data_IF_380702739761
#
_entry.id   IF_380702739761
#
_cell.length_a   1.000
_cell.length_b   1.000
_cell.length_c   1.000
_cell.angle_alpha   90.00
_cell.angle_beta   90.00
_cell.angle_gamma   90.00
#
_symmetry.space_group_name_H-M   'P 1'
#
loop_
_entity.id
_entity.type
_entity.pdbx_description
1 polymer ?
#
# COMPACT_ATOMS: atom_id res chain seq x y z
N UNK A 1 14.61 4.86 1.85
CA UNK A 1 15.44 5.85 1.35
C UNK A 1 15.29 7.02 1.93
N UNK A 2 14.35 7.82 2.32
CA UNK A 2 14.57 9.08 3.65
C UNK A 2 13.66 9.07 4.45
N UNK A 3 13.48 7.72 4.87
CA UNK A 3 12.79 6.98 6.05
C UNK A 3 11.40 7.54 6.13
N UNK A 4 10.89 8.32 5.48
CA UNK A 4 9.75 8.87 5.63
C UNK A 4 8.59 8.03 5.47
N UNK A 5 7.30 8.42 5.93
CA UNK A 5 6.22 7.04 5.02
C UNK A 5 5.47 7.42 3.70
N UNK A 6 5.28 6.45 3.28
CA UNK A 6 4.46 6.44 1.63
C UNK A 6 3.46 7.16 1.41
N UNK A 7 3.61 7.84 0.59
CA UNK A 7 2.50 9.23 0.24
C UNK A 7 0.83 8.46 0.14
N UNK A 8 0.43 6.90 -0.85
CA UNK A 8 0.08 6.56 -1.58
C UNK A 8 -0.35 4.83 -1.06
N UNK A 9 -1.53 4.86 -0.97
CA UNK A 9 -1.91 3.41 -0.42
C UNK A 9 -0.92 2.18 -1.12
N UNK A 10 -0.84 2.24 -2.09
CA UNK A 10 -0.07 1.04 -3.19
C UNK A 10 1.55 0.97 -2.40
N UNK A 11 2.27 1.83 -2.18
CA UNK A 11 3.43 1.47 -1.35
C UNK A 11 3.66 1.74 -0.23
N UNK A 12 2.23 1.97 0.67
CA UNK A 12 2.60 1.84 2.45
C UNK A 12 2.82 1.01 2.96
N UNK A 13 2.78 0.71 3.84
CA UNK A 13 2.94 -0.88 4.79
C UNK A 13 1.37 -1.55 5.06
N UNK A 14 0.09 -0.66 5.06
CA UNK A 14 -0.83 -1.00 5.32
C UNK A 14 -1.64 0.15 4.17
N UNK A 15 -2.84 -0.38 3.48
CA UNK A 15 -3.71 0.29 2.94
C UNK A 15 -5.26 0.68 3.83
N UNK A 16 -6.64 0.51 2.99
CA UNK A 16 -7.57 0.63 4.31
C UNK A 16 -8.13 2.06 4.04
N UNK A 17 -7.15 3.30 3.81
CA UNK A 17 -7.31 4.63 4.58
C UNK A 17 -8.42 5.71 3.54
N UNK A 18 -8.76 5.00 2.18
CA UNK A 18 -9.52 5.29 1.29
C UNK A 18 -10.51 4.82 1.12
N UNK A 19 -11.56 5.25 1.59
CA UNK A 19 -12.74 4.27 1.60
C UNK A 19 -13.57 4.95 0.35
N UNK A 20 -14.24 3.63 -0.61
CA UNK A 20 -15.10 4.62 -1.85
C UNK A 20 -16.48 4.27 -0.95
N UNK A 21 -16.97 5.81 -2.02
CA UNK A 21 -18.48 6.03 -2.08
C UNK A 21 -19.30 6.04 -2.60
N UNK A 22 -19.88 5.08 -3.35
CA UNK A 22 -21.14 4.97 -4.95
C UNK A 22 -21.90 5.90 -4.52
N UNK A 23 -22.43 6.22 -5.86
CA UNK A 23 -23.83 7.07 -5.71
C UNK A 23 -24.85 6.81 -4.87
N UNK A 24 -25.34 6.11 -4.17
CA UNK A 24 -26.34 5.06 -3.57
C UNK A 24 -26.12 5.55 -2.10
N UNK A 25 -24.88 5.91 -1.88
CA UNK A 25 -24.31 6.06 -0.50
C UNK A 25 -23.78 5.11 -0.06
N UNK A 26 -23.60 3.58 -0.71
CA UNK A 26 -23.13 2.94 -0.29
C UNK A 26 -21.33 2.94 -0.14
N UNK A 27 -20.93 2.84 0.88
CA UNK A 27 -19.79 2.64 1.33
C UNK A 27 -18.43 0.87 1.34
N UNK A 28 -17.18 1.25 0.66
CA UNK A 28 -16.45 0.24 0.93
C UNK A 28 -14.95 0.61 1.10
N UNK A 29 -14.44 -0.48 1.54
CA UNK A 29 -13.20 -0.56 1.91
C UNK A 29 -11.53 0.43 1.18
N UNK A 30 -12.12 0.02 -0.03
CA UNK A 30 -11.53 0.65 -1.11
C UNK A 30 -11.72 0.75 -2.11
N UNK A 31 -11.59 1.48 -3.27
CA UNK A 31 -12.00 1.50 -5.01
C UNK A 31 -11.42 0.54 -4.86
N UNK A 32 -10.66 -0.48 -5.22
CA UNK A 32 -10.47 -1.45 -5.83
C UNK A 32 -10.92 -2.95 -5.37
N UNK A 33 -12.26 -2.84 -4.37
CA UNK A 33 -12.50 -3.88 -3.62
C UNK A 33 -14.05 -3.03 -3.41
N UNK A 34 -14.93 -2.73 -4.36
CA UNK A 34 -16.20 -2.39 -4.52
C UNK A 34 -17.21 -3.75 -4.76
N UNK A 35 -16.76 -4.91 -3.78
CA UNK A 35 -17.91 -6.14 -3.86
C UNK A 35 -18.63 -5.94 -2.68
N UNK A 36 -19.86 -6.85 -2.54
CA UNK A 36 -20.69 -6.86 -1.20
C UNK A 36 -19.77 -7.46 0.11
N UNK A 37 -18.85 -8.11 -0.58
CA UNK A 37 -18.37 -8.81 0.69
C UNK A 37 -16.69 -7.47 1.34
N UNK A 38 -16.87 -6.64 0.55
CA UNK A 38 -16.09 -5.40 1.02
C UNK A 38 -17.34 -4.15 1.44
N UNK A 39 -18.26 -3.98 1.37
CA UNK A 39 -19.41 -3.13 1.79
C UNK A 39 -19.09 -3.16 3.21
N UNK A 40 -19.39 -1.56 3.77
CA UNK A 40 -19.08 -1.63 5.20
C UNK A 40 -20.01 -0.91 5.87
N UNK A 41 -21.26 -0.22 5.11
CA UNK A 41 -22.48 0.26 4.96
C UNK A 41 -23.22 1.08 4.13
N UNK A 42 -24.07 1.77 4.93
CA UNK A 42 -24.44 3.43 4.13
C UNK A 42 -24.33 4.64 4.50
N UNK A 43 -23.81 5.84 3.93
CA UNK A 43 -23.30 6.61 4.47
C UNK A 43 -24.39 7.57 5.28
N UNK A 44 -25.72 6.66 4.64
CA UNK A 44 -27.36 7.88 5.48
C UNK A 44 -27.57 7.22 6.52
N UNK A 45 -26.97 6.01 6.98
CA UNK A 45 -27.21 4.61 8.16
C UNK A 45 -25.96 5.22 9.38
N UNK A 46 -25.04 5.50 8.61
CA UNK A 46 -23.84 5.44 9.57
C UNK A 46 -22.31 6.25 9.12
N UNK A 47 -22.33 6.48 10.38
CA UNK A 47 -21.02 7.93 10.41
C UNK A 47 -19.45 7.57 9.21
N UNK A 48 -18.98 8.45 8.80
CA UNK A 48 -17.88 7.53 8.31
C UNK A 48 -16.76 7.53 8.75
N UNK A 49 -16.48 7.89 10.30
CA UNK A 49 -15.40 8.06 11.46
C UNK A 49 -15.88 6.36 11.69
N UNK A 50 -17.39 5.81 12.17
CA UNK A 50 -17.44 4.72 12.81
C UNK A 50 -17.14 3.43 11.31
N UNK A 51 -16.99 3.83 10.07
CA UNK A 51 -17.03 2.96 9.10
C UNK A 51 -15.39 2.58 8.97
N UNK A 52 -14.45 3.76 9.32
CA UNK A 52 -12.83 4.37 8.63
C UNK A 52 -12.00 3.34 9.71
N UNK A 53 -12.57 3.69 11.31
CA UNK A 53 -12.01 3.11 12.11
C UNK A 53 -12.55 1.69 13.30
N UNK A 54 -13.88 1.31 12.62
CA UNK A 54 -14.11 -0.37 12.45
C UNK A 54 -13.06 -1.29 12.61
N UNK A 55 -12.98 -2.23 13.26
CA UNK A 55 -12.12 -3.33 13.34
C UNK A 55 -12.21 -4.29 11.99
N UNK A 56 -13.13 -4.41 11.30
CA UNK A 56 -13.02 -4.91 9.95
C UNK A 56 -12.58 -3.86 9.20
N UNK A 57 -12.23 -2.24 8.74
CA UNK A 57 -11.44 -1.73 8.25
C UNK A 57 -9.96 -1.79 8.47
N UNK A 58 -9.88 -1.99 9.84
CA UNK A 58 -8.10 -2.23 10.17
C UNK A 58 -7.79 -3.22 9.81
N UNK A 59 -8.62 -4.60 10.07
CA UNK A 59 -8.65 -6.32 9.32
C UNK A 59 -8.00 -6.07 7.82
N UNK A 60 -8.78 -5.19 6.88
CA UNK A 60 -8.38 -4.90 5.71
C UNK A 60 -7.16 -4.15 5.22
N UNK A 61 -7.16 -3.48 5.80
CA UNK A 61 -5.78 -2.31 6.23
C UNK A 61 -4.73 -3.05 6.36
N UNK A 62 -5.05 -3.63 7.48
CA UNK A 62 -3.49 -4.61 7.94
C UNK A 62 -3.15 -5.93 7.80
N UNK A 63 -4.21 -6.43 6.50
CA UNK A 63 -4.57 -7.46 6.03
C UNK A 63 -3.32 -7.71 4.83
N UNK A 64 -3.14 -6.29 4.06
CA UNK A 64 -1.44 -5.79 2.90
C UNK A 64 -0.54 -6.42 3.67
N UNK A 65 -0.20 -6.07 5.02
CA UNK A 65 0.89 -6.08 5.15
C UNK A 65 1.34 -7.74 6.08
N UNK A 66 0.03 -8.20 6.55
CA UNK A 66 0.01 -9.56 7.26
C UNK A 66 0.28 -10.60 6.00
N UNK A 67 -0.28 -10.44 5.31
CA UNK A 67 -0.63 -11.46 4.31
C UNK A 67 0.31 -11.74 3.19
N UNK A 68 1.42 -11.04 3.22
CA UNK A 68 2.94 -10.76 2.61
C UNK A 68 3.60 -12.04 2.27
N UNK A 69 3.50 -12.82 1.20
CA UNK A 69 4.47 -14.02 1.29
C UNK A 69 6.07 -13.71 1.75
N UNK A 70 6.69 -14.98 2.04
CA UNK A 70 8.32 -14.74 2.25
C UNK A 70 8.74 -13.96 1.59
N UNK A 71 8.74 -14.15 0.03
CA UNK A 71 9.65 -13.67 -0.91
C UNK A 71 9.29 -12.14 -0.56
N UNK A 72 8.31 -11.54 -0.42
CA UNK A 72 8.20 -10.42 -0.18
C UNK A 72 9.04 -10.14 1.39
N UNK A 73 8.45 -10.47 2.36
CA UNK A 73 9.40 -10.67 3.82
C UNK A 73 10.85 -10.47 3.38
N UNK A 74 11.69 -11.20 2.82
CA UNK A 74 12.78 -11.15 2.69
C UNK A 74 13.64 -10.28 1.57
N UNK A 75 12.45 -9.70 0.72
CA UNK A 75 12.86 -8.27 -0.27
C UNK A 75 13.75 -7.15 0.48
N UNK A 76 15.08 -6.92 -0.25
CA UNK A 76 15.26 -5.38 -0.15
C UNK A 76 14.40 -4.48 -0.26
N UNK A 77 13.74 -4.63 -0.93
CA UNK A 77 12.81 -3.35 -1.42
C UNK A 77 11.36 -3.56 -0.60
N UNK A 78 11.59 -4.14 0.46
CA UNK A 78 9.83 -4.24 1.17
C UNK A 78 9.32 -3.26 1.52
N UNK A 79 10.82 -1.95 2.47
CA UNK A 79 10.46 -0.90 2.62
C UNK A 79 10.15 0.23 1.87
N UNK A 80 10.16 -0.28 0.65
CA UNK A 80 10.10 0.50 -0.65
C UNK A 80 8.60 0.34 -1.48
N UNK A 81 8.10 -1.07 -1.71
CA UNK A 81 6.98 -1.71 -2.53
C UNK A 81 6.17 -1.64 -1.64
N UNK A 82 6.07 -2.78 0.02
CA UNK A 82 5.54 -2.97 0.77
C UNK A 82 4.78 -4.27 -0.20
N UNK A 83 4.93 -4.94 -0.92
CA UNK A 83 3.89 -6.05 -1.61
C UNK A 83 3.21 -5.25 -2.63
N UNK A 84 2.96 -3.85 -2.64
CA UNK A 84 2.04 -3.07 -4.02
C UNK A 84 0.45 -3.41 -3.24
N UNK A 85 0.06 -3.25 -4.19
CA UNK A 85 -1.65 -3.24 -3.97
C UNK A 85 -1.92 -4.44 -3.96
N UNK A 86 -2.90 -5.73 -2.83
CA UNK A 86 -2.80 -6.47 -3.00
C UNK A 86 -3.67 -7.21 -3.91
N UNK A 87 -4.59 -5.61 -4.31
CA UNK A 87 -5.25 -6.41 -5.97
C UNK A 87 -4.80 -7.02 -6.74
N UNK A 88 -3.36 -6.68 -6.99
CA UNK A 88 -2.55 -6.93 -8.24
C UNK A 88 -1.91 -8.16 -7.61
N UNK A 89 -1.77 -8.99 -6.35
CA UNK A 89 -1.34 -9.69 -6.08
C UNK A 89 -1.50 -11.53 -6.55
N UNK A 90 -1.78 -11.72 -7.99
CA UNK A 90 -2.06 -12.51 -8.60
C UNK A 90 -1.74 -14.18 -8.99
N UNK A 91 -0.15 -13.92 -8.92
CA UNK A 91 0.76 -15.00 -8.73
C UNK A 91 1.27 -15.42 -7.72
N UNK A 92 2.37 -16.71 -7.95
CA UNK A 92 2.28 -17.18 -6.95
C UNK A 92 4.06 -16.76 -6.63
N UNK A 93 4.51 -17.01 -5.59
CA UNK A 93 6.01 -16.77 -5.10
C UNK A 93 6.77 -18.25 -6.10
N UNK A 94 8.16 -17.70 -6.04
CA UNK A 94 9.33 -19.00 -6.24
C UNK A 94 8.91 -20.39 -6.00
N UNK A 95 8.86 -20.03 -4.10
CA UNK A 95 8.65 -21.02 -3.38
C UNK A 95 7.19 -21.69 -3.39
N UNK A 96 6.14 -21.47 -4.09
CA UNK A 96 5.30 -21.61 -4.31
C UNK A 96 3.51 -21.07 -3.22
N UNK A 97 4.14 -20.28 -2.50
CA UNK A 97 3.26 -19.41 -1.96
C UNK A 97 2.38 -18.47 -2.99
N UNK A 98 1.12 -18.06 -2.13
CA UNK A 98 0.33 -17.22 -3.13
C UNK A 98 0.41 -15.85 -2.27
N UNK A 99 -0.01 -14.37 -3.49
CA UNK A 99 0.11 -13.54 -3.45
C UNK A 99 0.94 -12.36 -3.46
N UNK A 100 1.74 -12.79 -4.37
CA UNK A 100 2.75 -12.45 -5.48
C UNK A 100 2.23 -11.43 -5.96
N UNK A 101 2.90 -10.26 -6.19
CA UNK A 101 2.44 -8.79 -7.01
C UNK A 101 2.60 -9.58 -8.90
N UNK A 102 1.92 -9.43 -9.77
CA UNK A 102 2.39 -9.71 -10.22
C UNK A 102 3.24 -8.64 -11.44
N UNK A 103 3.59 -7.85 -11.23
CA UNK A 103 4.80 -7.17 -11.66
C UNK A 103 5.84 -7.04 -10.20
N UNK A 104 5.95 -7.89 -9.68
CA UNK A 104 6.87 -8.05 -9.20
C UNK A 104 8.30 -7.85 -9.18
N UNK A 105 8.21 -8.54 -10.86
CA UNK A 105 9.90 -8.71 -11.19
C UNK A 105 10.25 -7.37 -11.92
N UNK A 106 8.79 -6.54 -12.48
CA UNK A 106 9.30 -5.23 -13.19
C UNK A 106 9.66 -4.14 -11.77
N UNK A 107 9.03 -4.39 -10.78
CA UNK A 107 9.37 -3.52 -9.84
C UNK A 107 11.01 -3.69 -9.18
N UNK A 108 10.96 -5.12 -9.29
CA UNK A 108 12.55 -5.12 -8.49
C UNK A 108 13.15 -4.59 -9.71
N UNK A 109 13.42 -4.69 -11.44
CA UNK A 109 14.03 -3.94 -11.87
C UNK A 109 14.20 -2.88 -12.09
N UNK A 110 13.01 -2.17 -11.74
CA UNK A 110 12.84 -0.78 -11.21
C UNK A 110 13.82 -0.17 -10.50
N UNK A 111 13.74 -0.80 -9.30
CA UNK A 111 14.43 0.01 -8.02
C UNK A 111 16.45 -0.61 -8.75
N UNK A 112 16.78 -1.63 -8.67
CA UNK A 112 17.70 -2.45 -9.08
C UNK A 112 18.52 -1.19 -9.96
N UNK A 113 17.93 -0.48 -11.16
CA UNK A 113 18.43 0.73 -11.76
C UNK A 113 18.07 1.59 -11.01
N UNK A 114 16.95 2.01 -10.62
CA UNK A 114 16.92 3.43 -9.93
C UNK A 114 17.62 3.90 -8.60
N UNK A 115 17.78 2.73 -7.82
CA UNK A 115 18.55 2.89 -6.44
C UNK A 115 19.39 4.03 -6.14
N UNK A 116 20.74 3.98 -6.88
CA UNK A 116 21.86 4.67 -6.87
C UNK A 116 21.05 6.24 -7.13
N UNK A 117 20.37 6.50 -8.32
CA UNK A 117 20.24 7.50 -8.85
C UNK A 117 18.64 8.64 -7.38
N UNK A 118 17.86 7.49 -7.24
CA UNK A 118 17.13 8.04 -5.97
C UNK A 118 18.17 7.84 -4.58
N UNK A 119 19.17 7.23 -4.57
CA UNK A 119 19.97 7.98 -3.29
C UNK A 119 20.84 9.38 -3.55
N UNK A 120 21.12 9.60 -4.53
CA UNK A 120 21.63 11.17 -4.69
C UNK A 120 20.28 12.10 -5.07
N UNK A 121 19.29 11.88 -5.73
CA UNK A 121 18.44 13.04 -5.54
C UNK A 121 18.06 13.36 -4.03
N UNK A 122 17.93 11.75 -3.19
CA UNK A 122 17.63 12.07 -1.76
C UNK A 122 19.34 12.81 -1.13
N UNK A 123 20.09 12.44 -1.18
CA UNK A 123 21.13 13.20 -1.03
C UNK A 123 21.19 14.56 -0.94
N UNK A 124 20.76 15.20 -2.08
CA UNK A 124 20.34 16.55 -2.54
C UNK A 124 19.61 17.30 -2.33
N UNK A 125 18.26 16.52 -2.05
CA UNK A 125 17.05 17.30 -1.02
C UNK A 125 17.67 17.41 0.53
N UNK A 126 18.27 16.49 1.17
CA UNK A 126 18.59 16.49 2.41
C UNK A 126 19.06 17.96 2.58
N UNK A 127 20.61 17.89 1.90
CA UNK A 127 21.29 18.70 1.84
C UNK A 127 20.62 20.02 1.90
N UNK A 128 19.39 20.89 0.65
CA UNK A 128 18.80 21.79 0.42
C UNK A 128 17.97 22.30 1.65
N UNK A 129 17.52 21.01 2.40
CA UNK A 129 16.63 20.98 3.35
C UNK A 129 17.01 21.41 4.50
N UNK A 130 17.95 21.29 4.45
CA UNK A 130 19.12 21.70 5.66
C UNK A 130 19.47 23.29 5.41
N UNK A 131 19.44 23.50 4.30
CA UNK A 131 20.23 25.38 3.57
C UNK A 131 18.98 25.68 4.27
N UNK A 132 17.70 25.27 4.13
CA UNK A 132 16.51 26.37 3.88
C UNK A 132 16.03 25.91 6.10
N UNK A 133 16.28 25.60 6.72
CA UNK A 133 16.13 25.35 7.94
C UNK A 133 16.78 26.75 8.54
N UNK A 134 17.19 28.07 8.02
CA UNK A 134 17.72 29.16 8.31
C UNK A 134 16.39 30.04 8.72
#
# INVERSE_FOLDING_TARGET
>A
MMGMPAQICTTSEFCGKGLAIEKNGDVFSCDHYVYPQYQMGNIADNTLARMAFSERQQAFGMGKCATLPKQCKECPYLKLCHGECPKNRLVRAADGELGLNYLCPGIKAFFNYAEPILAGIVTLATRDFNGVAR
#
